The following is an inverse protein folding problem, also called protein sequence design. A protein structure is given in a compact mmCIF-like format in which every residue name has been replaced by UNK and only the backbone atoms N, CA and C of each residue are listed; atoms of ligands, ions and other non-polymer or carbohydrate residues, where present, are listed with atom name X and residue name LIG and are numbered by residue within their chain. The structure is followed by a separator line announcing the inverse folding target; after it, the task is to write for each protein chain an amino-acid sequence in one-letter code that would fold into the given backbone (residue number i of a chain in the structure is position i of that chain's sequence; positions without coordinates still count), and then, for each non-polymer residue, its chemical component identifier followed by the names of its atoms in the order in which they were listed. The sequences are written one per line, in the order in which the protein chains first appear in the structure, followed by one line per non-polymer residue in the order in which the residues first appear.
data_IF_745235457671
#
_entry.id   IF_745235457671
#
_cell.length_a   1.000
_cell.length_b   1.000
_cell.length_c   1.000
_cell.angle_alpha   90.00
_cell.angle_beta   90.00
_cell.angle_gamma   90.00
#
_symmetry.space_group_name_H-M   'P 1'
#
loop_
_entity.id
_entity.type
_entity.pdbx_description
1 polymer ?
#
# COMPACT_ATOMS: atom_id res chain seq x y z
N UNK A 1 2.03 23.81 0.97
CA UNK A 1 1.30 22.84 1.62
C UNK A 1 3.06 21.98 1.90
N UNK A 2 3.12 21.37 3.54
CA UNK A 2 4.46 21.03 4.04
C UNK A 2 3.72 19.28 3.70
N UNK A 3 4.91 18.57 3.12
CA UNK A 3 4.37 17.36 3.04
C UNK A 3 4.83 17.04 4.61
N UNK A 4 4.07 15.53 5.22
CA UNK A 4 4.54 15.28 6.96
C UNK A 4 5.93 14.30 6.85
N UNK A 5 6.56 14.02 6.45
CA UNK A 5 7.81 13.41 5.95
C UNK A 5 9.11 13.86 6.65
N UNK A 6 9.58 12.61 7.54
CA UNK A 6 11.00 12.41 8.15
C UNK A 6 11.84 11.90 7.58
N UNK A 7 13.00 12.52 7.86
CA UNK A 7 14.14 11.91 7.21
C UNK A 7 14.56 10.82 7.47
N UNK A 8 14.85 10.19 6.29
CA UNK A 8 15.26 8.74 6.08
C UNK A 8 16.84 8.40 6.89
N UNK A 9 17.34 9.27 7.08
CA UNK A 9 19.12 9.12 7.42
C UNK A 9 18.68 9.66 9.03
N UNK A 10 18.63 10.83 9.26
CA UNK A 10 18.28 11.63 10.53
C UNK A 10 16.73 11.96 11.77
N UNK A 11 15.81 10.96 11.27
CA UNK A 11 14.26 11.17 11.31
C UNK A 11 13.75 12.79 11.74
N UNK A 12 14.62 13.49 11.37
CA UNK A 12 14.17 14.92 11.28
C UNK A 12 13.02 15.25 9.85
N UNK A 13 12.18 15.91 10.46
CA UNK A 13 11.27 16.65 9.52
C UNK A 13 11.81 16.78 8.40
N UNK A 14 11.40 17.27 7.58
CA UNK A 14 11.26 17.09 6.00
C UNK A 14 10.74 18.42 5.57
N UNK A 15 11.11 19.29 5.28
CA UNK A 15 10.56 20.67 4.81
C UNK A 15 10.88 20.77 3.52
N UNK A 16 9.11 21.12 2.20
CA UNK A 16 9.52 21.31 1.11
C UNK A 16 10.26 22.39 0.95
N UNK A 17 11.31 22.72 0.00
CA UNK A 17 11.28 23.79 -0.56
C UNK A 17 11.76 24.01 -2.01
N UNK A 18 10.55 24.61 -2.45
CA UNK A 18 10.47 24.16 -4.40
C UNK A 18 9.57 22.82 -4.04
N UNK A 19 11.12 22.28 -5.28
CA UNK A 19 10.82 20.69 -5.10
C UNK A 19 11.46 20.01 -5.05
N UNK A 20 12.45 20.58 -4.19
CA UNK A 20 12.83 19.55 -2.51
C UNK A 20 12.92 19.25 -1.52
N UNK A 21 12.82 18.40 -0.97
CA UNK A 21 12.43 18.04 0.81
C UNK A 21 13.83 17.90 1.12
N UNK A 22 14.10 18.97 2.24
CA UNK A 22 15.77 19.02 2.87
C UNK A 22 14.80 19.01 4.65
N UNK A 23 15.92 18.45 5.46
CA UNK A 23 15.75 18.34 6.88
C UNK A 23 16.63 19.28 7.19
N UNK A 24 16.98 20.07 8.69
CA UNK A 24 18.02 20.38 9.18
C UNK A 24 19.19 20.41 9.25
N UNK A 25 19.90 19.16 8.96
CA UNK A 25 21.32 18.43 8.43
C UNK A 25 21.24 18.54 6.83
N UNK A 26 20.72 19.35 6.46
CA UNK A 26 20.80 19.55 5.59
C UNK A 26 21.00 18.31 4.18
N UNK A 27 20.34 16.77 4.35
CA UNK A 27 20.17 15.78 3.54
C UNK A 27 18.82 16.19 2.45
N UNK A 28 19.16 16.03 1.34
CA UNK A 28 18.12 17.02 0.31
C UNK A 28 17.46 15.29 -0.80
N UNK A 29 16.24 15.25 -0.99
CA UNK A 29 15.35 14.36 -1.43
C UNK A 29 14.60 15.43 -2.74
N UNK A 30 14.90 15.07 -3.64
CA UNK A 30 14.47 15.43 -4.81
C UNK A 30 12.75 15.03 -5.33
N UNK A 31 11.85 16.03 -5.28
CA UNK A 31 10.50 15.50 -5.73
C UNK A 31 11.08 14.88 -7.56
N UNK A 32 10.08 13.75 -7.87
CA UNK A 32 10.44 13.13 -8.88
C UNK A 32 9.26 14.35 -10.00
N UNK A 33 9.65 14.51 -11.18
CA UNK A 33 8.45 14.92 -12.13
C UNK A 33 6.93 14.47 -12.29
N UNK A 34 7.12 13.48 -11.70
CA UNK A 34 5.65 12.33 -11.52
C UNK A 34 5.51 12.63 -10.07
N UNK A 35 5.60 13.82 -9.19
CA UNK A 35 4.95 14.00 -8.49
C UNK A 35 5.33 12.97 -6.59
N UNK A 36 5.85 12.34 -6.64
CA UNK A 36 6.38 11.44 -5.80
C UNK A 36 8.18 11.84 -5.37
N UNK A 37 8.21 11.42 -3.95
CA UNK A 37 9.65 11.97 -3.26
C UNK A 37 10.18 10.59 -3.43
N UNK A 38 11.67 9.80 -3.16
CA UNK A 38 12.10 9.10 -3.24
C UNK A 38 12.84 8.71 -1.84
N UNK A 39 12.50 8.40 -0.79
CA UNK A 39 13.08 8.44 0.68
C UNK A 39 13.58 7.01 1.50
N UNK A 40 13.93 6.13 0.23
CA UNK A 40 14.73 4.86 0.30
C UNK A 40 16.11 5.00 0.25
N UNK A 41 16.75 4.80 1.44
CA UNK A 41 18.14 4.87 1.36
C UNK A 41 19.12 3.91 0.63
N UNK A 42 20.11 4.35 -0.07
CA UNK A 42 20.69 3.49 -0.95
C UNK A 42 21.43 1.82 -0.46
N UNK A 43 21.85 2.70 1.18
CA UNK A 43 22.07 1.63 2.01
C UNK A 43 21.24 0.37 2.85
N UNK A 44 19.67 0.64 2.29
CA UNK A 44 18.93 -0.27 2.67
C UNK A 44 18.38 -0.94 1.29
N UNK A 45 18.80 -0.84 0.38
CA UNK A 45 18.71 -1.81 -0.89
C UNK A 45 19.08 -3.27 -0.87
N UNK A 46 18.66 -3.98 0.11
CA UNK A 46 18.80 -5.13 -0.44
C UNK A 46 18.52 -5.82 -1.98
N UNK A 47 18.14 -5.17 -2.70
CA UNK A 47 18.52 -5.43 -4.48
C UNK A 47 18.45 -3.93 -5.15
N UNK A 48 18.98 -4.29 -6.54
CA UNK A 48 18.61 -3.11 -7.51
C UNK A 48 17.45 -2.77 -7.86
N UNK A 49 16.53 -3.28 -7.39
CA UNK A 49 14.52 -3.34 -7.87
C UNK A 49 14.08 -3.73 -6.59
N UNK A 50 13.92 -3.52 -5.31
CA UNK A 50 12.99 -4.26 -4.47
C UNK A 50 11.49 -3.94 -4.67
N UNK A 51 10.90 -5.19 -4.36
CA UNK A 51 9.17 -5.00 -4.56
C UNK A 51 9.35 -5.88 -5.78
N UNK A 52 7.96 -5.35 -6.39
CA UNK A 52 8.09 -6.25 -7.96
C UNK A 52 8.44 -5.21 -9.06
N UNK A 53 8.85 -6.00 -10.03
CA UNK A 53 9.09 -5.82 -11.21
C UNK A 53 8.43 -5.60 -11.88
N UNK A 54 8.60 -4.74 -13.16
CA UNK A 54 8.13 -4.14 -13.98
C UNK A 54 6.83 -5.24 -14.17
N UNK A 55 7.27 -6.05 -14.55
CA UNK A 55 6.06 -6.79 -15.44
C UNK A 55 4.57 -7.20 -14.55
N UNK A 56 5.07 -7.52 -13.57
CA UNK A 56 4.00 -7.93 -12.29
C UNK A 56 3.29 -5.96 -11.66
N UNK A 57 4.07 -5.17 -12.01
CA UNK A 57 3.41 -4.07 -11.71
C UNK A 57 2.40 -3.63 -12.73
N UNK A 58 2.78 -3.63 -14.33
CA UNK A 58 1.69 -3.76 -15.12
C UNK A 58 0.86 -5.13 -15.53
N UNK A 59 1.14 -6.20 -14.88
CA UNK A 59 0.12 -7.19 -14.94
C UNK A 59 -0.91 -6.53 -14.09
N UNK A 60 -0.87 -6.21 -12.56
CA UNK A 60 -1.62 -5.81 -11.31
C UNK A 60 -2.01 -5.25 -12.11
N UNK A 61 -2.07 -3.65 -12.45
CA UNK A 61 -2.58 -2.77 -13.31
C UNK A 61 -3.14 -2.93 -13.84
N UNK A 62 -2.76 -3.73 -14.88
CA UNK A 62 -3.95 -4.15 -15.85
C UNK A 62 -5.38 -4.40 -15.50
N UNK A 63 -5.02 -5.44 -14.30
CA UNK A 63 -6.03 -6.18 -14.09
C UNK A 63 -6.96 -5.47 -12.93
N UNK A 64 -6.30 -4.80 -12.32
CA UNK A 64 -6.91 -4.09 -11.32
C UNK A 64 -8.25 -2.62 -11.89
N UNK A 65 -7.56 -2.06 -13.34
CA UNK A 65 -8.34 -1.74 -14.21
C UNK A 65 -9.58 -1.73 -14.69
N UNK A 66 -9.52 -3.48 -14.35
CA UNK A 66 -10.65 -3.95 -14.94
C UNK A 66 -12.05 -3.70 -14.12
N UNK A 67 -11.86 -3.45 -12.86
CA UNK A 67 -12.96 -3.16 -12.01
C UNK A 67 -13.52 -4.71 -10.82
N UNK A 68 -12.53 -5.77 -11.26
CA UNK A 68 -13.12 -7.44 -11.10
C UNK A 68 -12.24 -6.82 -9.55
N UNK A 69 -11.60 -5.74 -8.90
CA UNK A 69 -11.37 -5.71 -7.23
C UNK A 69 -11.93 -4.34 -7.11
N UNK A 70 -12.53 -3.85 -7.43
CA UNK A 70 -13.81 -2.29 -7.38
C UNK A 70 -14.59 -2.82 -6.04
N UNK A 71 -14.96 -4.05 -5.41
CA UNK A 71 -15.87 -4.25 -4.39
C UNK A 71 -15.02 -4.49 -3.35
N UNK A 72 -13.80 -4.74 -3.02
CA UNK A 72 -12.85 -4.47 -1.70
C UNK A 72 -12.16 -3.13 -2.13
N UNK A 73 -12.27 -2.54 -2.88
CA UNK A 73 -11.45 -1.08 -3.09
C UNK A 73 -12.65 -0.01 -2.43
N UNK A 74 -13.94 -0.07 -2.76
CA UNK A 74 -15.11 0.72 -2.56
C UNK A 74 -15.53 0.03 -1.22
N UNK A 75 -15.08 -0.88 -0.27
CA UNK A 75 -15.30 -1.32 0.88
C UNK A 75 -14.42 -0.75 1.98
N UNK A 76 -13.33 -0.47 1.09
CA UNK A 76 -12.10 0.15 2.24
C UNK A 76 -12.64 0.83 2.59
N UNK A 77 -12.24 2.10 1.08
CA UNK A 77 -12.91 3.15 1.09
C UNK A 77 -13.69 4.04 1.90
N UNK A 78 -14.71 3.46 2.18
CA UNK A 78 -16.30 3.52 2.73
C UNK A 78 -16.04 3.47 4.47
N UNK A 79 -14.74 2.28 4.70
CA UNK A 79 -14.58 2.05 5.75
C UNK A 79 -13.70 2.94 6.42
N UNK A 80 -12.51 3.50 5.79
CA UNK A 80 -12.06 4.15 6.27
C UNK A 80 -13.06 5.85 6.46
N UNK A 81 -13.72 5.88 5.72
CA UNK A 81 -14.22 7.78 5.88
C UNK A 81 -15.08 7.43 6.83
N UNK A 82 -15.45 6.24 7.51
CA UNK A 82 -16.30 6.24 8.39
C UNK A 82 -15.46 6.77 9.78
N UNK A 83 -14.31 6.87 9.94
CA UNK A 83 -13.46 7.37 10.76
C UNK A 83 -13.44 8.60 10.73
N UNK A 84 -14.05 9.78 9.54
CA UNK A 84 -13.53 11.06 9.33
C UNK A 84 -11.99 11.43 9.54
N UNK A 85 -11.23 10.63 9.35
CA UNK A 85 -9.94 10.77 9.67
C UNK A 85 -9.17 12.04 8.93
N UNK A 86 -8.10 12.98 9.24
CA UNK A 86 -7.32 13.73 8.77
C UNK A 86 -5.98 13.37 8.22
N UNK A 87 -5.82 12.44 8.65
CA UNK A 87 -4.44 11.45 8.28
C UNK A 87 -4.77 10.87 7.95
N UNK A 88 -4.47 9.63 6.67
CA UNK A 88 -4.09 8.16 5.97
C UNK A 88 -3.17 7.61 5.64
N UNK A 89 -2.45 6.90 6.08
CA UNK A 89 -1.16 6.44 5.59
C UNK A 89 -1.53 4.47 4.99
N UNK A 90 -1.05 4.50 3.65
CA UNK A 90 -1.42 3.21 3.13
C UNK A 90 -0.47 2.74 2.74
N UNK A 91 0.24 1.37 3.74
CA UNK A 91 1.86 0.93 3.74
C UNK A 91 1.47 -0.21 3.01
N UNK A 92 2.31 0.15 1.49
CA UNK A 92 2.30 -1.11 0.45
C UNK A 92 1.29 -0.84 -0.61
N UNK A 93 0.96 0.80 -1.24
CA UNK A 93 0.25 1.26 -1.57
C UNK A 93 -0.12 0.91 -3.20
N UNK A 94 1.35 0.02 -3.60
CA UNK A 94 1.53 -0.23 -4.74
C UNK A 94 1.26 0.77 -6.10
N UNK A 95 0.67 0.53 -6.84
CA UNK A 95 0.47 1.82 -8.25
C UNK A 95 -1.09 3.05 -7.57
N UNK A 96 -1.07 2.86 -6.77
CA UNK A 96 -1.82 3.59 -5.61
C UNK A 96 -3.72 3.77 -5.98
N UNK A 97 -4.37 2.42 -6.13
CA UNK A 97 -5.53 2.08 -6.86
C UNK A 97 -6.29 1.80 -5.60
N UNK A 98 -5.98 1.73 -4.50
CA UNK A 98 -6.86 1.52 -2.96
C UNK A 98 -6.60 3.22 -2.20
N UNK A 99 -5.17 3.59 -2.78
CA UNK A 99 -4.86 4.89 -2.04
C UNK A 99 -5.77 5.67 -2.48
N UNK A 100 -5.94 6.25 -4.24
CA UNK A 100 -6.93 7.02 -4.35
C UNK A 100 -8.32 6.81 -4.70
N UNK A 101 -9.08 5.53 -3.83
CA UNK A 101 -10.50 5.80 -3.87
C UNK A 101 -10.45 6.58 -2.13
N UNK A 102 -9.61 5.95 -1.25
CA UNK A 102 -9.48 6.32 -0.06
C UNK A 102 -9.96 7.68 -0.30
N UNK A 103 -8.50 9.07 -0.97
CA UNK A 103 -8.41 9.77 -1.14
C UNK A 103 -9.60 10.43 -1.58
N UNK A 104 -10.91 10.10 -2.08
CA UNK A 104 -11.70 10.24 -2.69
C UNK A 104 -12.96 10.07 -2.17
N UNK A 105 -13.02 9.36 -0.82
CA UNK A 105 -13.88 9.52 0.61
C UNK A 105 -13.92 9.98 1.53
N UNK A 106 -12.47 10.43 1.73
CA UNK A 106 -12.35 11.57 2.42
C UNK A 106 -12.09 12.91 2.69
N UNK A 107 -12.38 13.63 3.63
CA UNK A 107 -11.34 14.91 2.98
C UNK A 107 -10.32 14.64 4.36
N UNK A 108 -9.11 14.23 3.62
CA UNK A 108 -8.12 13.64 4.69
C UNK A 108 -6.86 13.90 3.33
N UNK A 109 -5.38 14.29 4.63
CA UNK A 109 -4.47 13.99 3.96
C UNK A 109 -3.97 12.58 3.60
N UNK A 110 -4.24 12.30 2.63
CA UNK A 110 -3.51 10.56 1.92
C UNK A 110 -2.20 10.45 1.35
N UNK A 111 -1.43 9.52 2.07
CA UNK A 111 -0.42 9.39 1.88
C UNK A 111 -0.10 7.73 1.51
N UNK A 112 0.27 7.21 -0.12
CA UNK A 112 0.67 6.04 -0.16
C UNK A 112 2.43 5.92 0.02
N UNK A 113 2.70 4.91 0.69
CA UNK A 113 4.27 4.09 0.55
C UNK A 113 4.57 3.24 0.22
N UNK A 114 5.18 2.43 -0.62
CA UNK A 114 5.67 1.35 -1.18
C UNK A 114 7.01 1.21 -1.91
N UNK A 115 7.92 0.48 -1.46
CA UNK A 115 9.38 0.08 -1.84
C UNK A 115 9.08 0.25 -3.58
N UNK A 116 8.25 -0.45 -4.02
CA UNK A 116 8.47 -0.43 -5.39
C UNK A 116 8.55 1.22 -6.39
N UNK A 117 9.78 1.71 -6.63
CA UNK A 117 9.80 2.53 -7.09
C UNK A 117 9.00 3.16 -8.73
N UNK A 118 8.83 1.84 -9.38
CA UNK A 118 7.77 1.90 -10.62
C UNK A 118 6.56 2.02 -10.22
N UNK A 119 5.82 1.14 -9.26
CA UNK A 119 4.53 1.08 -8.91
C UNK A 119 4.00 2.70 -8.49
N UNK A 120 5.19 3.10 -7.78
CA UNK A 120 4.98 4.66 -7.12
C UNK A 120 5.02 5.94 -8.02
N UNK A 121 5.94 5.47 -9.19
CA UNK A 121 6.06 6.29 -10.51
C UNK A 121 4.48 6.61 -11.46
N UNK A 122 4.17 5.21 -10.97
CA UNK A 122 2.73 5.35 -11.51
C UNK A 122 1.45 6.10 -10.96
N UNK A 123 1.78 5.69 -9.67
CA UNK A 123 0.38 6.21 -8.75
C UNK A 123 0.69 7.70 -8.84
N UNK A 124 1.27 8.06 -8.60
CA UNK A 124 1.81 9.62 -8.60
C UNK A 124 1.92 10.48 -9.70
N UNK A 125 1.86 10.25 -11.07
CA UNK A 125 1.87 10.21 -12.25
C UNK A 125 0.02 10.30 -12.36
N UNK A 126 -0.30 9.36 -12.02
CA UNK A 126 -1.77 8.97 -12.33
C UNK A 126 -3.02 9.58 -11.32
N UNK A 127 -2.69 9.94 -10.28
CA UNK A 127 -3.54 10.17 -8.90
C UNK A 127 -2.50 11.32 -8.57
N UNK A 128 -3.14 12.70 -8.64
CA UNK A 128 -2.49 14.01 -7.66
C UNK A 128 -3.45 14.47 -6.46
N UNK A 129 -4.23 13.68 -6.29
CA UNK A 129 -5.19 13.54 -5.08
C UNK A 129 -4.31 13.10 -3.69
N UNK A 130 -3.48 12.64 -4.23
CA UNK A 130 -2.49 11.62 -2.90
C UNK A 130 -0.92 12.06 -3.16
N UNK A 131 -0.31 11.68 -1.71
CA UNK A 131 0.82 12.00 -1.86
C UNK A 131 1.92 10.62 -1.48
N UNK A 132 2.67 10.33 -2.77
CA UNK A 132 3.09 9.16 -2.55
C UNK A 132 4.68 9.35 -2.33
N UNK A 133 5.21 8.53 -1.68
CA UNK A 133 6.90 8.04 -1.34
C UNK A 133 7.54 6.79 -1.90
N UNK A 134 8.59 6.17 -1.98
CA UNK A 134 8.85 4.71 -2.10
C UNK A 134 9.80 5.40 -1.01
N UNK A 135 9.38 4.47 -0.15
CA UNK A 135 10.21 3.92 0.95
C UNK A 135 10.00 1.89 1.75
N UNK A 136 10.63 2.09 2.88
CA UNK A 136 10.52 0.57 3.02
C UNK A 136 8.99 0.99 4.63
N UNK A 137 8.45 -0.31 4.31
CA UNK A 137 7.53 0.14 5.56
C UNK A 137 7.54 -0.75 6.81
N UNK A 138 8.92 -0.87 6.63
CA UNK A 138 9.43 -1.58 7.85
C UNK A 138 9.72 -0.36 8.91
N UNK A 139 10.21 1.11 7.88
CA UNK A 139 10.21 1.98 8.94
C UNK A 139 10.24 3.21 7.62
N UNK A 140 8.97 3.30 8.01
CA UNK A 140 7.77 4.75 7.21
C UNK A 140 8.55 5.67 7.23
N UNK A 141 8.91 6.53 6.31
CA UNK A 141 8.94 7.75 6.67
C UNK A 141 8.16 8.89 6.98
N UNK A 142 7.36 8.41 8.17
CA UNK A 142 6.09 9.48 9.13
C UNK A 142 6.65 9.58 10.57
N UNK A 143 6.30 10.61 10.79
CA UNK A 143 6.40 10.82 12.36
C UNK A 143 5.39 9.90 13.42
N UNK A 144 6.19 9.86 14.56
CA UNK A 144 5.26 8.97 15.36
C UNK A 144 4.01 9.79 15.87
N UNK A 145 2.98 8.68 15.79
CA UNK A 145 1.64 9.10 16.17
C UNK A 145 0.78 10.00 15.23
N UNK A 146 1.25 10.09 13.44
CA UNK A 146 0.73 10.71 12.53
C UNK A 146 -0.51 10.72 12.36
N UNK A 147 -1.30 8.87 12.12
CA UNK A 147 -2.03 8.12 11.43
C UNK A 147 -3.19 8.54 12.48
N UNK A 148 -4.12 8.73 11.68
CA UNK A 148 -5.77 8.64 12.61
C UNK A 148 -6.13 7.00 11.50
N UNK A 149 -5.61 6.74 10.64
CA UNK A 149 -5.72 5.52 10.15
C UNK A 149 -4.65 4.76 9.50
N UNK A 150 -4.56 3.37 9.74
CA UNK A 150 -3.14 2.73 9.12
C UNK A 150 -3.93 2.30 8.31
N UNK A 151 -3.65 1.88 6.84
CA UNK A 151 -4.39 0.57 5.76
C UNK A 151 -3.47 -0.30 5.52
N UNK A 152 -3.78 -1.01 5.50
CA UNK A 152 -2.40 -2.41 5.09
C UNK A 152 -3.56 -3.34 4.20
N UNK A 153 -3.18 -3.32 2.68
CA UNK A 153 -3.95 -4.61 1.91
C UNK A 153 -2.86 -5.39 1.30
N UNK A 154 -2.61 -6.24 1.85
CA UNK A 154 -2.59 -7.36 0.86
C UNK A 154 -0.53 -7.44 1.56
N UNK A 155 -0.19 -6.20 2.01
CA UNK A 155 0.86 -6.07 2.61
C UNK A 155 1.39 -6.74 3.58
N UNK A 156 3.21 -6.75 4.14
CA UNK A 156 3.70 -7.27 5.30
C UNK A 156 2.93 -6.25 6.37
N UNK A 157 2.84 -7.06 7.43
CA UNK A 157 2.93 -5.99 8.72
C UNK A 157 3.70 -6.56 9.91
N UNK A 158 4.25 -4.67 10.15
CA UNK A 158 5.36 -4.45 11.16
C UNK A 158 4.77 -3.70 12.09
N UNK A 159 4.67 -4.88 13.09
CA UNK A 159 3.65 -4.58 14.33
C UNK A 159 4.41 -3.26 15.28
N UNK A 160 5.73 -3.16 15.14
CA UNK A 160 6.53 -2.01 16.27
C UNK A 160 6.59 -1.19 14.98
N UNK A 161 6.35 -0.73 13.87
CA UNK A 161 5.82 0.17 12.87
C UNK A 161 4.81 0.66 12.67
N UNK A 162 3.77 -0.29 12.56
CA UNK A 162 2.35 0.18 12.83
C UNK A 162 1.87 1.17 13.61
N UNK A 163 2.78 0.11 14.94
CA UNK A 163 1.99 0.66 16.76
C UNK A 163 3.03 2.43 16.56
N UNK A 164 3.97 2.71 15.84
CA UNK A 164 5.00 3.53 16.09
C UNK A 164 4.08 4.48 15.54
N UNK A 165 3.25 4.25 14.01
CA UNK A 165 3.35 5.18 13.27
C UNK A 165 1.53 5.64 13.60
N UNK A 166 0.68 4.91 14.30
CA UNK A 166 -0.52 5.19 14.90
C UNK A 166 -0.50 5.79 15.51
N UNK A 167 -1.34 6.82 15.77
CA UNK A 167 -1.96 7.71 16.76
C UNK A 167 -2.65 6.80 18.35
N UNK A 168 -2.87 7.64 19.17
CA UNK A 168 -2.88 6.58 20.74
C UNK A 168 -4.09 5.73 20.44
N UNK A 169 -5.58 6.77 19.17
CA UNK A 169 -7.02 5.91 19.14
C UNK A 169 -6.81 5.97 17.54
N UNK A 170 -5.72 5.90 17.12
CA UNK A 170 -5.61 5.59 15.81
C UNK A 170 -6.56 4.36 15.25
N UNK A 171 -6.80 4.14 14.07
CA UNK A 171 -7.55 2.66 13.79
C UNK A 171 -6.61 1.97 12.26
N UNK A 172 -6.14 0.74 12.63
CA UNK A 172 -5.69 0.20 11.66
C UNK A 172 -6.73 -1.26 10.88
N UNK A 173 -6.68 -0.52 9.34
CA UNK A 173 -7.53 -1.23 8.71
C UNK A 173 -6.80 -2.29 7.75
N UNK A 174 -6.62 -3.81 7.91
CA UNK A 174 -5.84 -4.67 7.73
C UNK A 174 -7.22 -5.56 6.06
N UNK A 175 -6.63 -5.38 4.96
CA UNK A 175 -7.29 -6.52 4.40
C UNK A 175 -6.34 -7.50 3.87
N UNK A 176 -6.58 -8.77 3.99
CA UNK A 176 -5.93 -10.29 3.12
C UNK A 176 -6.55 -11.28 2.70
N UNK A 177 -5.77 -11.98 2.16
CA UNK A 177 -6.72 -12.96 1.54
C UNK A 177 -7.81 -13.97 2.44
N UNK A 178 -8.86 -13.81 2.11
CA UNK A 178 -10.29 -14.60 2.91
C UNK A 178 -9.92 -16.24 2.70
N UNK A 179 -10.66 -17.12 3.49
CA UNK A 179 -10.04 -18.56 3.10
C UNK A 179 -10.18 -18.66 1.71
N UNK A 180 -10.76 -18.87 0.99
CA UNK A 180 -11.29 -19.41 -0.63
C UNK A 180 -10.60 -17.99 -1.83
N UNK A 181 -10.21 -17.29 -0.95
CA UNK A 181 -9.59 -16.69 -2.00
C UNK A 181 -8.81 -17.28 -3.09
N UNK A 182 -9.11 -16.80 -4.19
CA UNK A 182 -8.53 -17.35 -5.93
C UNK A 182 -8.57 -19.22 -5.32
N UNK A 183 -9.72 -19.54 -5.03
CA UNK A 183 -9.29 -21.38 -4.86
C UNK A 183 -9.70 -21.58 -5.90
N UNK A 184 -10.48 -21.62 -7.02
CA UNK A 184 -10.40 -21.71 -8.41
C UNK A 184 -9.00 -22.00 -9.52
N UNK A 185 -8.37 -20.46 -9.60
CA UNK A 185 -6.92 -20.52 -9.88
C UNK A 185 -6.03 -21.47 -9.03
N UNK A 186 -5.96 -21.63 -7.84
CA UNK A 186 -4.95 -22.76 -7.47
C UNK A 186 -5.56 -23.75 -7.66
N UNK A 187 -6.99 -24.48 -7.82
CA UNK A 187 -7.32 -26.02 -8.21
C UNK A 187 -6.14 -26.32 -9.71
N UNK A 188 -5.67 -25.23 -10.32
CA UNK A 188 -5.03 -25.50 -11.47
C UNK A 188 -3.30 -26.22 -11.25
N UNK A 189 -3.20 -25.90 -9.88
CA UNK A 189 -2.24 -25.96 -9.80
C UNK A 189 -1.57 -26.40 -8.41
N UNK A 190 -2.47 -27.35 -8.06
CA UNK A 190 -2.47 -28.00 -6.42
C UNK A 190 -3.57 -28.78 -6.41
N UNK A 191 -3.11 -29.97 -6.24
CA UNK A 191 -4.15 -31.12 -5.75
C UNK A 191 -5.50 -30.76 -4.72
N UNK A 192 -4.63 -30.21 -3.54
CA UNK A 192 -5.32 -30.29 -2.74
C UNK A 192 -5.54 -28.40 -2.23
N UNK A 193 -6.65 -28.14 -2.07
CA UNK A 193 -6.26 -26.48 -1.97
C UNK A 193 -6.91 -26.20 -0.99
N UNK A 194 -6.08 -25.60 0.32
CA UNK A 194 -6.40 -25.37 1.77
C UNK A 194 -6.89 -24.18 1.74
N UNK A 195 -7.86 -23.53 2.93
CA UNK A 195 -8.05 -22.19 3.28
C UNK A 195 -6.92 -21.71 3.97
N UNK A 196 -6.96 -20.33 3.48
CA UNK A 196 -5.58 -19.45 4.31
C UNK A 196 -6.16 -19.18 5.68
N UNK A 197 -4.98 -18.95 5.88
CA UNK A 197 -4.40 -19.31 7.31
C UNK A 197 -4.64 -17.35 7.88
N UNK A 198 -5.83 -16.99 8.80
CA UNK A 198 -6.13 -15.65 8.90
C UNK A 198 -5.25 -14.86 9.94
N UNK A 199 -4.50 -13.42 9.28
CA UNK A 199 -3.35 -12.71 10.29
C UNK A 199 -3.95 -12.47 11.56
N UNK A 200 -2.97 -12.84 12.45
CA UNK A 200 -3.13 -12.69 13.86
C UNK A 200 -2.96 -11.12 13.91
N UNK A 201 -3.69 -10.47 15.09
CA UNK A 201 -4.11 -9.23 15.20
C UNK A 201 -2.40 -8.33 15.09
N UNK A 202 -2.21 -6.95 14.84
CA UNK A 202 -0.74 -7.37 15.28
C UNK A 202 -0.49 -6.42 16.62
N UNK A 203 0.50 -6.51 17.51
CA UNK A 203 0.78 -6.22 18.76
C UNK A 203 0.40 -4.63 18.79
N UNK A 204 -0.02 -4.68 20.19
CA UNK A 204 -0.30 -2.90 19.98
C UNK A 204 -1.79 -2.60 19.73
N UNK A 205 -2.01 -3.36 18.91
CA UNK A 205 -3.54 -3.40 18.34
C UNK A 205 -4.70 -3.96 19.12
N UNK A 206 -6.25 -3.90 18.78
CA UNK A 206 -7.05 -4.92 19.40
C UNK A 206 -8.34 -5.48 18.35
N UNK A 207 -8.18 -6.48 18.13
CA UNK A 207 -9.76 -6.35 16.69
C UNK A 207 -10.64 -6.06 17.41
N UNK A 208 -11.07 -4.85 17.01
CA UNK A 208 -12.71 -4.36 17.10
C UNK A 208 -13.56 -4.47 16.09
N UNK A 209 -13.55 -5.05 14.62
CA UNK A 209 -14.23 -5.45 13.99
C UNK A 209 -13.79 -5.96 12.74
N UNK A 210 -13.95 -7.23 12.85
CA UNK A 210 -13.98 -8.62 11.16
C UNK A 210 -14.72 -8.38 10.32
N UNK A 211 -14.95 -8.46 9.33
CA UNK A 211 -15.91 -9.08 8.02
C UNK A 211 -14.79 -9.71 7.08
N UNK A 212 -15.64 -10.69 6.68
CA UNK A 212 -15.27 -11.63 5.22
C UNK A 212 -16.01 -11.00 4.28
N UNK A 213 -15.46 -10.31 2.99
CA UNK A 213 -16.11 -9.59 1.65
C UNK A 213 -15.50 -10.79 0.92
N UNK A 214 -16.32 -11.25 -0.03
CA UNK A 214 -16.73 -11.95 -0.95
C UNK A 214 -17.26 -12.08 -1.91
N UNK A 215 -16.96 -12.25 -3.30
CA UNK A 215 -17.62 -12.08 -4.61
C UNK A 215 -16.88 -12.78 -5.78
N UNK A 216 -18.10 -13.69 -6.23
CA UNK A 216 -17.75 -15.04 -6.97
C UNK A 216 -17.54 -13.91 -8.72
N UNK A 217 -16.47 -13.83 -9.48
CA UNK A 217 -16.35 -13.27 -10.58
C UNK A 217 -16.29 -14.07 -11.62
N UNK A 218 -16.36 -13.68 -13.13
CA UNK A 218 -16.30 -14.44 -14.39
C UNK A 218 -15.40 -13.78 -14.92
N UNK A 219 -13.73 -14.04 -15.35
CA UNK A 219 -12.37 -13.30 -15.22
C UNK A 219 -12.62 -14.15 -16.89
N UNK A 220 -12.50 -12.85 -17.77
CA UNK A 220 -11.97 -13.19 -19.16
C UNK A 220 -10.50 -13.91 -19.35
N UNK A 221 -10.04 -14.87 -20.34
CA UNK A 221 -9.13 -15.15 -20.23
C UNK A 221 -7.71 -14.44 -20.49
N UNK A 222 -8.18 -13.30 -20.94
CA UNK A 222 -6.88 -11.98 -20.98
C UNK A 222 -6.72 -11.65 -19.68
N UNK A 223 -7.69 -11.25 -18.85
CA UNK A 223 -7.76 -11.02 -17.60
C UNK A 223 -6.84 -12.07 -16.22
N UNK A 224 -6.99 -13.27 -16.78
CA UNK A 224 -6.55 -14.80 -15.60
C UNK A 224 -5.38 -14.16 -16.24
N UNK A 225 -4.39 -14.19 -17.38
CA UNK A 225 -3.15 -14.08 -17.34
C UNK A 225 -2.44 -13.01 -16.73
N UNK A 226 -3.19 -11.96 -16.58
CA UNK A 226 -2.55 -10.59 -15.47
C UNK A 226 -3.18 -11.03 -13.84
N UNK A 227 -3.81 -11.75 -13.59
CA UNK A 227 -4.46 -12.18 -12.34
C UNK A 227 -3.45 -13.11 -11.88
N UNK A 228 -3.07 -14.06 -12.88
CA UNK A 228 -1.76 -15.23 -12.08
C UNK A 228 -0.66 -14.24 -12.35
N UNK A 229 0.02 -13.20 -12.94
CA UNK A 229 0.96 -12.93 -13.09
C UNK A 229 1.52 -12.26 -11.88
N UNK A 230 0.56 -11.52 -11.66
CA UNK A 230 0.34 -10.45 -10.32
C UNK A 230 0.60 -11.17 -8.79
N UNK A 231 0.41 -12.79 -8.60
CA UNK A 231 -0.20 -13.34 -7.32
C UNK A 231 1.76 -14.09 -7.49
N UNK A 232 1.97 -14.58 -6.24
CA UNK A 232 3.27 -14.84 -5.68
C UNK A 232 3.37 -16.59 -6.47
N UNK A 233 2.49 -17.54 -6.73
CA UNK A 233 2.29 -18.73 -7.65
C UNK A 233 2.29 -18.75 -8.88
N UNK A 234 2.88 -17.46 -10.07
CA UNK A 234 2.47 -17.39 -10.86
C UNK A 234 3.71 -18.17 -11.96
N UNK A 235 5.04 -18.81 -10.99
CA UNK A 235 6.22 -19.32 -11.87
C UNK A 235 5.11 -20.74 -11.84
N UNK A 236 4.32 -21.39 -11.02
CA UNK A 236 3.89 -23.04 -11.51
C UNK A 236 2.57 -23.07 -12.50
N UNK A 237 2.23 -22.19 -12.73
CA UNK A 237 1.75 -21.63 -14.42
C UNK A 237 2.50 -21.80 -15.44
N UNK A 238 3.43 -22.52 -15.68
CA UNK A 238 4.85 -22.61 -16.51
C UNK A 238 4.55 -24.43 -17.02
#
# INVERSE_FOLDING_TARGET
MSLDYQCPLCQQSLILHANVLKCSNNHSFDTAKEGYVNLLPVQQKNSKQPGDNLDMVQARRAFLTTGHYQFLQTAIAQRVATHSPQCVIDLGCGEGFYTQAIANACDAKVYGVDISKSAIKYAAKRYCNCNFSVASISQAPFNEGMADVLVSIFAPLFDAELARLAKADGTLIVASPGPWHLKELKQYIYRDVNAHTPISVPTGFELVEQTLLEQQISVPFNDVKNLITMTPFAWKFR
#
